data_IF_044318552052
#
_entry.id   IF_044318552052
#
_cell.length_a   1.000
_cell.length_b   1.000
_cell.length_c   1.000
_cell.angle_alpha   90.00
_cell.angle_beta   90.00
_cell.angle_gamma   90.00
#
_symmetry.space_group_name_H-M   'P 1'
#
loop_
_entity.id
_entity.type
_entity.pdbx_description
1 polymer ?
#
# COMPACT_ATOMS: atom_id res chain seq x y z
N UNK A 1 49.20 38.83 69.88
CA UNK A 1 49.55 37.39 70.33
C UNK A 1 48.09 35.80 70.86
N UNK A 2 48.52 34.87 70.16
CA UNK A 2 48.40 33.77 70.20
C UNK A 2 46.59 33.37 70.01
N UNK A 3 46.08 32.93 68.76
CA UNK A 3 45.77 31.31 68.56
C UNK A 3 43.94 31.65 68.58
N UNK A 4 43.60 30.85 67.80
CA UNK A 4 43.63 29.49 66.71
C UNK A 4 42.48 29.28 65.92
N UNK A 5 42.69 28.53 64.90
CA UNK A 5 42.20 28.24 64.33
C UNK A 5 40.41 27.57 64.10
N UNK A 6 40.09 27.24 63.22
CA UNK A 6 38.53 26.12 63.27
C UNK A 6 38.37 26.19 61.33
N UNK A 7 38.70 24.88 61.70
CA UNK A 7 39.10 24.17 60.02
C UNK A 7 37.23 24.02 59.82
N UNK A 8 36.50 24.41 58.53
CA UNK A 8 35.09 23.47 58.16
C UNK A 8 35.57 23.48 57.16
N UNK A 9 35.06 22.25 56.54
CA UNK A 9 35.14 21.32 55.14
C UNK A 9 34.65 21.51 54.56
N UNK A 10 35.63 21.33 53.20
CA UNK A 10 35.00 21.95 51.81
C UNK A 10 34.30 20.79 51.21
N UNK A 11 32.78 20.61 51.10
CA UNK A 11 32.57 19.15 50.53
C UNK A 11 32.59 19.50 49.13
N UNK A 12 32.90 18.29 48.68
CA UNK A 12 33.09 17.88 47.25
C UNK A 12 31.78 17.71 46.76
N UNK A 13 30.91 18.62 45.80
CA UNK A 13 29.91 17.75 45.24
C UNK A 13 30.05 17.39 43.63
N UNK A 14 29.78 16.47 43.55
CA UNK A 14 30.09 15.36 42.44
C UNK A 14 28.47 15.34 41.72
N UNK A 15 28.99 16.42 40.72
CA UNK A 15 27.41 16.71 40.10
C UNK A 15 27.74 15.42 39.34
N UNK A 16 26.62 14.54 39.66
CA UNK A 16 26.14 13.54 38.46
C UNK A 16 25.07 14.09 37.62
N UNK A 17 25.18 13.91 36.39
CA UNK A 17 25.32 14.29 34.91
C UNK A 17 24.12 12.90 34.73
N UNK A 18 22.55 13.87 34.38
CA UNK A 18 21.44 12.52 33.79
C UNK A 18 22.31 11.91 32.45
N UNK A 19 22.22 10.29 32.72
CA UNK A 19 23.00 9.51 31.15
C UNK A 19 20.99 9.63 30.68
N UNK A 20 21.43 10.14 29.64
CA UNK A 20 19.67 10.06 28.67
C UNK A 20 19.77 8.83 28.16
N UNK A 21 19.38 7.39 28.51
CA UNK A 21 19.30 6.34 28.23
C UNK A 21 18.42 6.70 26.60
N UNK A 22 18.91 6.31 25.61
CA UNK A 22 17.81 6.44 24.81
C UNK A 22 17.13 5.20 24.64
N UNK A 23 15.97 4.97 24.84
CA UNK A 23 15.05 4.02 24.23
C UNK A 23 15.17 3.51 22.87
N UNK A 24 16.09 2.63 22.36
CA UNK A 24 16.16 2.04 21.18
C UNK A 24 14.45 1.09 21.21
N UNK A 25 13.73 1.79 20.14
CA UNK A 25 12.51 1.31 20.21
C UNK A 25 12.73 -0.34 19.56
N UNK A 26 11.77 -1.33 20.09
CA UNK A 26 11.83 -2.73 19.58
C UNK A 26 11.51 -2.75 18.67
N UNK A 27 12.64 -3.56 17.20
CA UNK A 27 12.17 -3.31 15.72
C UNK A 27 11.01 -4.84 15.96
N UNK A 28 10.15 -4.59 15.61
CA UNK A 28 8.88 -5.81 15.48
C UNK A 28 9.49 -6.19 14.06
N UNK A 29 10.11 -7.40 13.77
CA UNK A 29 10.41 -8.02 13.25
C UNK A 29 8.91 -9.03 12.59
N UNK A 30 8.18 -8.76 11.69
CA UNK A 30 6.84 -9.76 10.96
C UNK A 30 7.52 -10.67 9.88
N UNK A 31 7.59 -11.69 10.65
CA UNK A 31 8.51 -12.75 10.01
C UNK A 31 6.76 -13.31 9.39
N UNK A 32 6.66 -13.31 8.10
CA UNK A 32 5.65 -13.94 7.77
C UNK A 32 5.59 -15.54 7.36
N UNK A 33 4.86 -16.35 7.50
CA UNK A 33 4.64 -17.61 7.41
C UNK A 33 3.97 -18.20 6.46
N UNK A 34 4.19 -18.74 5.23
CA UNK A 34 3.14 -19.26 4.56
C UNK A 34 2.93 -20.44 4.74
N UNK A 35 1.57 -20.88 5.37
CA UNK A 35 1.29 -22.51 6.00
C UNK A 35 0.78 -22.71 4.51
N UNK A 36 2.04 -23.57 3.23
CA UNK A 36 1.80 -24.77 2.66
C UNK A 36 1.39 -26.06 3.16
N UNK A 37 0.70 -26.36 3.63
CA UNK A 37 0.16 -27.58 4.06
C UNK A 37 -0.61 -27.85 2.89
N UNK A 38 -0.23 -28.28 1.49
CA UNK A 38 -0.44 -28.66 0.73
C UNK A 38 -0.73 -30.56 0.51
N UNK A 39 -1.85 -30.96 1.92
CA UNK A 39 -2.18 -32.23 1.98
C UNK A 39 -3.56 -31.75 2.66
N UNK A 40 -4.45 -32.96 2.51
CA UNK A 40 -5.33 -33.37 3.71
C UNK A 40 -5.32 -33.92 5.00
N UNK A 41 -5.47 -32.88 5.87
CA UNK A 41 -5.08 -33.54 7.31
C UNK A 41 -5.56 -34.99 7.97
N UNK A 42 -5.38 -35.87 7.94
CA UNK A 42 -6.35 -37.09 8.40
C UNK A 42 -6.87 -37.05 9.88
N UNK A 43 -6.77 -35.76 10.47
CA UNK A 43 -7.78 -34.79 10.97
C UNK A 43 -8.83 -33.78 10.80
N UNK A 44 -9.02 -34.05 10.01
CA UNK A 44 -10.13 -32.55 9.15
C UNK A 44 -11.10 -32.73 10.39
N UNK A 45 -11.35 -30.93 10.82
CA UNK A 45 -12.38 -30.77 11.77
C UNK A 45 -13.61 -30.72 11.30
N UNK A 46 -14.31 -31.90 11.46
CA UNK A 46 -15.68 -32.19 10.51
C UNK A 46 -16.90 -31.92 11.59
N UNK A 47 -17.96 -30.84 11.35
CA UNK A 47 -19.14 -30.43 12.16
C UNK A 47 -20.33 -31.40 11.13
N UNK A 48 -20.81 -32.22 11.46
CA UNK A 48 -21.52 -32.73 11.09
C UNK A 48 -23.21 -32.46 11.98
N UNK A 49 -24.13 -32.66 11.29
CA UNK A 49 -25.34 -32.02 11.85
C UNK A 49 -26.81 -33.34 10.84
N UNK A 50 -27.53 -33.81 10.87
CA UNK A 50 -28.73 -34.76 9.99
C UNK A 50 -28.43 -34.09 8.65
N UNK A 51 -28.48 -32.80 8.10
CA UNK A 51 -28.79 -32.20 6.70
C UNK A 51 -27.83 -31.77 6.38
N UNK A 52 -26.44 -31.71 6.96
CA UNK A 52 -24.90 -31.27 6.16
C UNK A 52 -23.75 -31.62 7.08
N UNK A 53 -23.00 -31.93 6.39
CA UNK A 53 -21.34 -32.31 6.61
C UNK A 53 -20.37 -31.18 5.96
N UNK A 54 -19.70 -30.44 7.10
CA UNK A 54 -19.00 -29.83 6.93
C UNK A 54 -17.70 -30.18 6.65
N UNK A 55 -16.67 -30.16 5.75
CA UNK A 55 -15.03 -30.76 6.52
C UNK A 55 -14.44 -29.94 5.54
N UNK A 56 -13.02 -29.36 6.72
CA UNK A 56 -12.57 -28.74 6.29
C UNK A 56 -10.98 -28.96 5.62
N UNK A 57 -10.46 -29.40 4.53
CA UNK A 57 -9.80 -30.27 3.79
C UNK A 57 -8.28 -29.12 3.83
N UNK A 58 -8.51 -28.05 3.70
CA UNK A 58 -7.32 -27.58 3.48
C UNK A 58 -6.86 -26.13 4.29
N UNK A 59 -6.25 -25.89 4.76
CA UNK A 59 -6.09 -24.51 5.01
C UNK A 59 -4.48 -24.17 3.85
N UNK A 60 -4.91 -23.33 2.68
CA UNK A 60 -3.56 -22.97 2.28
C UNK A 60 -3.82 -23.23 0.96
N UNK A 61 -5.32 -23.90 -0.03
CA UNK A 61 -5.09 -23.49 -1.20
C UNK A 61 -6.13 -22.23 -1.30
N UNK A 62 -5.79 -21.14 -1.78
CA UNK A 62 -5.79 -19.81 -1.45
C UNK A 62 -7.05 -19.52 -3.40
N UNK A 63 -8.31 -20.42 -3.04
CA UNK A 63 -8.94 -20.22 -3.99
C UNK A 63 -9.23 -18.20 -4.11
N UNK A 64 -8.52 -17.86 -5.02
CA UNK A 64 -8.77 -16.46 -5.43
C UNK A 64 -9.63 -16.02 -6.29
N UNK A 65 -11.31 -16.54 -6.11
CA UNK A 65 -12.33 -16.08 -7.07
C UNK A 65 -13.69 -16.80 -6.21
N UNK A 66 -14.94 -15.72 -7.11
CA UNK A 66 -15.80 -16.13 -6.08
C UNK A 66 -16.62 -17.10 -6.55
N UNK A 67 -16.00 -18.14 -5.54
CA UNK A 67 -16.67 -19.95 -5.42
C UNK A 67 -17.23 -19.83 -4.03
N UNK A 68 -18.66 -18.97 -4.30
CA UNK A 68 -19.84 -19.00 -3.66
C UNK A 68 -20.42 -20.70 -3.78
N UNK A 69 -20.07 -21.42 -2.41
CA UNK A 69 -20.61 -22.84 -1.93
C UNK A 69 -22.25 -22.24 -2.02
N UNK A 70 -22.80 -22.54 -2.87
CA UNK A 70 -24.37 -22.26 -2.94
C UNK A 70 -25.25 -23.27 -2.98
N UNK A 71 -26.20 -23.81 -2.08
CA UNK A 71 -27.32 -24.78 -2.30
C UNK A 71 -28.31 -23.75 -1.92
N UNK A 72 -29.67 -24.33 -2.75
CA UNK A 72 -31.00 -24.23 -2.76
C UNK A 72 -31.43 -23.42 -1.42
N UNK A 73 -30.91 -23.75 -0.40
CA UNK A 73 -30.78 -23.38 1.21
C UNK A 73 -29.70 -22.59 2.09
N UNK A 74 -28.36 -22.58 1.08
CA UNK A 74 -27.82 -21.79 1.88
C UNK A 74 -26.56 -21.41 1.08
N UNK A 75 -25.77 -19.92 1.28
CA UNK A 75 -24.85 -19.57 0.79
C UNK A 75 -23.51 -19.29 1.74
N UNK A 76 -22.11 -20.12 1.52
CA UNK A 76 -21.31 -20.11 2.56
C UNK A 76 -20.10 -19.33 1.41
N UNK A 77 -20.13 -18.30 1.32
CA UNK A 77 -18.97 -17.06 0.94
C UNK A 77 -17.87 -17.21 1.77
N UNK A 78 -16.47 -18.16 1.53
CA UNK A 78 -15.44 -18.12 2.47
C UNK A 78 -14.43 -17.04 1.20
N UNK A 79 -14.66 -15.61 1.67
CA UNK A 79 -14.12 -14.70 1.18
C UNK A 79 -12.85 -14.70 1.98
N UNK A 80 -11.56 -15.56 1.44
CA UNK A 80 -10.39 -14.83 1.58
C UNK A 80 -9.93 -13.45 1.04
N UNK A 81 -9.83 -12.26 1.83
CA UNK A 81 -9.37 -11.26 0.89
C UNK A 81 -8.15 -12.03 0.06
N UNK A 82 -7.62 -11.70 -0.69
CA UNK A 82 -6.75 -11.62 -1.98
C UNK A 82 -5.77 -10.97 -1.02
N UNK A 83 -4.45 -11.70 -0.86
CA UNK A 83 -3.36 -10.79 0.35
C UNK A 83 -2.72 -9.77 -0.75
N UNK A 84 -2.89 -9.65 -1.74
CA UNK A 84 -2.77 -8.51 -2.83
C UNK A 84 -3.79 -8.54 -3.87
N UNK A 85 -4.45 -7.28 -3.36
CA UNK A 85 -5.77 -7.54 -4.04
C UNK A 85 -5.50 -6.70 -5.60
N UNK A 86 -5.82 -7.05 -6.80
CA UNK A 86 -5.77 -6.61 -7.92
C UNK A 86 -5.87 -5.01 -7.71
N UNK A 87 -4.72 -4.13 -8.59
CA UNK A 87 -4.75 -2.76 -8.16
C UNK A 87 -6.36 -2.23 -9.21
N UNK A 88 -6.93 -0.96 -8.56
CA UNK A 88 -8.02 -0.41 -9.21
C UNK A 88 -7.23 0.42 -10.08
N UNK A 89 -8.24 1.39 -10.63
CA UNK A 89 -8.47 3.19 -10.80
C UNK A 89 -8.04 3.86 -9.71
N UNK A 90 -6.83 4.84 -9.71
CA UNK A 90 -6.73 5.64 -8.87
C UNK A 90 -7.69 6.74 -8.75
N UNK A 91 -8.44 7.08 -7.65
CA UNK A 91 -9.52 8.59 -7.75
C UNK A 91 -8.52 9.20 -7.40
N UNK A 92 -9.45 10.40 -8.06
CA UNK A 92 -9.43 11.54 -7.62
C UNK A 92 -8.14 12.56 -7.21
N UNK A 93 -7.04 12.33 -8.79
CA UNK A 93 -6.21 13.37 -8.74
C UNK A 93 -6.72 14.39 -9.23
N UNK A 94 -5.57 15.20 -8.25
CA UNK A 94 -6.14 16.67 -7.74
C UNK A 94 -4.48 17.44 -7.80
N UNK A 95 -4.64 18.57 -8.06
CA UNK A 95 -3.89 19.48 -7.75
C UNK A 95 -3.81 20.10 -6.69
N UNK A 96 -2.88 20.28 -6.19
CA UNK A 96 -2.53 20.87 -4.35
C UNK A 96 -2.01 22.31 -4.20
N UNK A 97 -1.36 22.19 -5.10
CA UNK A 97 -1.00 23.70 -5.66
C UNK A 97 -0.31 23.95 -7.37
N UNK A 98 0.23 24.73 -7.62
CA UNK A 98 0.99 24.97 -9.34
C UNK A 98 1.80 23.59 -10.37
N UNK A 99 2.30 22.69 -8.59
CA UNK A 99 3.54 21.83 -9.03
C UNK A 99 3.24 20.78 -8.81
N UNK A 100 2.51 21.10 -7.19
CA UNK A 100 2.03 18.92 -6.61
C UNK A 100 0.82 18.53 -6.62
N UNK A 101 1.00 17.42 -7.59
CA UNK A 101 -0.12 16.57 -7.97
C UNK A 101 -0.29 15.68 -6.61
N UNK A 102 -1.79 15.05 -6.02
CA UNK A 102 -2.27 14.65 -4.80
C UNK A 102 -3.35 13.98 -5.41
N UNK A 103 -3.59 12.24 -4.92
CA UNK A 103 -4.74 11.47 -5.02
C UNK A 103 -5.10 10.79 -3.78
N UNK A 104 -6.14 10.08 -3.93
CA UNK A 104 -6.64 8.93 -2.60
C UNK A 104 -5.79 7.81 -3.22
N UNK A 105 -5.31 7.63 -1.59
CA UNK A 105 -4.64 6.48 -1.88
C UNK A 105 -5.51 5.04 -2.40
N UNK A 106 -4.60 4.51 -2.81
CA UNK A 106 -5.67 3.03 -3.50
C UNK A 106 -5.55 1.90 -2.52
N UNK A 107 -6.23 0.90 -2.27
CA UNK A 107 -6.26 -0.37 -1.59
C UNK A 107 -6.09 -1.27 -1.70
N UNK A 108 -4.90 -1.93 -3.12
CA UNK A 108 -3.96 -2.14 -3.33
C UNK A 108 -2.42 -1.57 -3.58
N UNK A 109 -1.99 -0.49 -2.83
CA UNK A 109 -1.26 0.48 -3.48
C UNK A 109 0.03 -0.23 -2.86
N UNK A 110 0.91 -0.96 -3.97
CA UNK A 110 2.55 -0.88 -3.35
C UNK A 110 3.39 0.39 -4.09
N UNK A 111 2.57 0.61 -4.90
CA UNK A 111 3.90 1.74 -6.06
C UNK A 111 2.38 2.61 -6.64
N UNK A 112 3.20 3.74 -6.89
CA UNK A 112 2.03 4.74 -7.80
C UNK A 112 3.17 4.75 -9.40
N UNK A 113 2.65 5.20 -10.63
CA UNK A 113 3.30 5.62 -11.41
C UNK A 113 2.52 6.56 -11.96
N UNK A 114 3.15 8.27 -12.46
CA UNK A 114 2.54 9.00 -12.82
C UNK A 114 3.03 8.72 -14.66
N UNK A 115 1.86 9.00 -15.53
CA UNK A 115 1.21 9.26 -16.78
C UNK A 115 1.58 10.66 -17.21
N UNK A 116 1.78 10.83 -18.39
CA UNK A 116 2.27 12.55 -18.69
C UNK A 116 1.77 12.38 -20.16
N UNK A 117 0.97 13.77 -20.60
CA UNK A 117 1.06 14.28 -21.83
C UNK A 117 1.00 15.37 -22.62
N UNK A 118 0.37 16.07 -23.69
CA UNK A 118 -0.08 17.12 -23.70
C UNK A 118 -1.64 16.75 -24.40
N UNK A 119 -2.48 17.93 -23.99
CA UNK A 119 -3.80 17.45 -24.47
C UNK A 119 -4.21 17.32 -25.69
N UNK A 120 -3.08 17.90 -26.68
CA UNK A 120 -2.90 17.78 -28.36
C UNK A 120 -2.68 16.11 -28.24
N UNK A 121 -2.30 15.31 -28.01
CA UNK A 121 -2.04 13.59 -28.15
C UNK A 121 -3.39 13.04 -27.74
N UNK A 122 -4.64 13.52 -26.83
CA UNK A 122 -5.12 13.01 -26.72
C UNK A 122 -6.37 12.54 -27.97
N UNK A 123 -6.55 13.23 -28.99
CA UNK A 123 -7.53 12.82 -30.48
C UNK A 123 -6.56 11.39 -30.93
N UNK A 124 -5.31 11.37 -30.83
CA UNK A 124 -4.57 9.77 -30.86
C UNK A 124 -4.61 9.06 -29.92
N UNK A 125 -6.12 8.97 -29.29
CA UNK A 125 -6.11 7.98 -28.13
C UNK A 125 -4.54 7.05 -27.16
N UNK A 126 -3.58 8.67 -27.11
CA UNK A 126 -2.27 8.39 -26.00
C UNK A 126 -2.60 8.84 -24.95
N UNK A 127 -2.65 7.84 -24.13
CA UNK A 127 -3.25 7.97 -22.53
C UNK A 127 -1.64 8.32 -21.65
N UNK A 128 -0.71 9.49 -22.28
CA UNK A 128 0.38 9.42 -21.11
C UNK A 128 1.72 8.28 -21.72
N UNK A 129 2.39 9.69 -21.39
CA UNK A 129 4.15 8.81 -21.92
C UNK A 129 4.34 8.60 -19.91
N UNK A 130 5.25 7.39 -19.89
CA UNK A 130 5.47 7.32 -18.47
C UNK A 130 6.85 8.53 -17.68
N UNK A 131 6.09 9.49 -17.24
CA UNK A 131 7.03 10.64 -16.59
C UNK A 131 7.29 10.21 -15.34
N UNK A 132 7.15 9.67 -14.37
CA UNK A 132 7.79 9.07 -12.96
C UNK A 132 6.83 8.12 -12.42
N UNK A 133 8.56 7.20 -11.93
CA UNK A 133 7.37 5.73 -11.96
C UNK A 133 7.70 5.64 -9.86
N UNK A 134 7.42 4.13 -9.63
CA UNK A 134 7.91 3.87 -8.18
C UNK A 134 7.93 4.61 -7.03
N UNK A 135 6.32 5.71 -7.47
CA UNK A 135 6.30 6.67 -6.44
C UNK A 135 6.09 6.48 -5.10
N UNK A 136 5.93 6.46 -3.88
CA UNK A 136 5.45 5.84 -2.79
C UNK A 136 4.73 6.12 -1.86
N UNK A 137 4.23 7.29 -2.29
CA UNK A 137 3.91 8.37 -1.47
C UNK A 137 1.89 8.71 -2.88
N UNK A 138 0.78 8.93 -1.90
CA UNK A 138 -0.34 9.41 -2.67
C UNK A 138 -0.36 10.82 -3.30
N UNK A 139 0.94 11.21 -3.39
CA UNK A 139 1.32 12.93 -4.18
C UNK A 139 2.95 12.55 -4.63
N UNK A 140 2.79 13.59 -6.18
CA UNK A 140 4.01 13.45 -6.12
C UNK A 140 4.56 15.55 -7.25
N UNK A 141 5.26 15.89 -7.35
CA UNK A 141 5.26 17.11 -7.64
C UNK A 141 6.15 17.09 -9.35
N UNK A 142 5.65 17.76 -10.33
CA UNK A 142 6.08 18.10 -11.42
C UNK A 142 5.84 19.79 -11.79
N UNK A 143 7.63 20.13 -11.95
CA UNK A 143 8.01 21.36 -11.87
C UNK A 143 8.08 22.15 -13.62
N UNK A 144 7.04 21.03 -14.44
CA UNK A 144 7.49 21.37 -15.92
C UNK A 144 6.33 22.76 -15.91
N UNK A 145 6.47 23.56 -17.01
CA UNK A 145 5.06 24.29 -17.35
C UNK A 145 4.80 24.12 -18.85
N UNK A 146 4.08 23.67 -19.85
CA UNK A 146 3.48 23.53 -20.80
C UNK A 146 3.85 24.76 -21.76
N UNK A 147 4.16 24.59 -23.02
CA UNK A 147 4.10 25.48 -23.79
C UNK A 147 2.98 26.67 -23.96
N UNK A 148 2.89 27.76 -23.95
CA UNK A 148 2.16 28.90 -24.38
C UNK A 148 0.94 28.45 -25.16
N UNK A 149 -0.51 28.41 -24.94
CA UNK A 149 -0.92 27.61 -25.67
C UNK A 149 -1.38 25.88 -25.33
N UNK A 150 -0.87 25.28 -24.54
CA UNK A 150 -0.73 23.90 -24.70
C UNK A 150 -1.41 23.72 -23.10
N UNK A 151 -1.62 22.60 -22.62
CA UNK A 151 -1.78 22.13 -21.84
C UNK A 151 -1.05 20.42 -21.34
N UNK A 152 -0.54 20.03 -20.23
CA UNK A 152 -0.68 18.67 -19.65
C UNK A 152 -2.22 18.16 -19.11
N UNK A 153 -2.05 16.94 -19.36
CA UNK A 153 -3.04 15.93 -18.98
C UNK A 153 -1.92 15.05 -17.84
N UNK A 154 -2.86 14.68 -16.91
CA UNK A 154 -2.14 13.60 -16.04
C UNK A 154 -3.04 12.32 -15.81
N UNK A 155 -2.52 11.33 -15.83
CA UNK A 155 -3.32 9.64 -15.20
C UNK A 155 -2.13 9.31 -14.29
N UNK A 156 -2.89 8.81 -13.33
CA UNK A 156 -1.62 7.96 -12.45
C UNK A 156 -2.44 6.65 -12.34
N UNK A 157 -1.57 5.85 -12.13
CA UNK A 157 -2.18 4.13 -11.70
C UNK A 157 -1.84 3.30 -10.70
N UNK A 158 -1.62 2.93 -9.89
CA UNK A 158 -1.09 1.97 -9.02
C UNK A 158 -0.42 0.78 -9.15
N UNK A 159 0.73 0.49 -8.44
CA UNK A 159 1.51 -1.08 -9.08
C UNK A 159 1.22 -1.61 -7.57
N UNK A 160 0.43 -3.03 -7.27
CA UNK A 160 0.95 -3.93 -6.25
C UNK A 160 1.82 -4.55 -5.66
N UNK A 161 2.72 -5.21 -5.21
CA UNK A 161 3.08 -5.82 -4.30
C UNK A 161 3.68 -7.17 -5.06
N UNK A 162 2.70 -7.47 -6.23
CA UNK A 162 3.22 -8.60 -6.89
C UNK A 162 3.37 -7.79 -8.63
N UNK A 163 4.31 -6.56 -8.59
CA UNK A 163 4.40 -5.76 -9.77
C UNK A 163 3.12 -6.20 -10.92
N UNK A 164 1.98 -5.83 -10.68
CA UNK A 164 0.81 -5.68 -11.52
C UNK A 164 0.27 -3.81 -11.25
N UNK A 165 0.21 -4.05 -12.50
CA UNK A 165 -0.41 -2.71 -12.65
C UNK A 165 -1.72 -2.10 -13.08
N UNK A 166 -2.24 -1.22 -12.26
CA UNK A 166 -3.79 -0.83 -12.68
C UNK A 166 -4.08 -0.15 -14.38
N UNK A 167 -5.40 0.30 -14.09
CA UNK A 167 -5.78 0.39 -15.47
C UNK A 167 -5.28 2.41 -15.06
N UNK A 168 -5.65 2.97 -16.44
CA UNK A 168 -5.26 4.34 -16.35
C UNK A 168 -6.94 4.98 -16.60
N UNK A 169 -7.68 4.55 -15.79
CA UNK A 169 -9.39 4.69 -15.96
C UNK A 169 -10.04 4.35 -17.38
N UNK A 170 -10.75 5.27 -17.05
CA UNK A 170 -12.07 4.90 -18.68
C UNK A 170 -12.28 6.44 -19.45
N UNK A 171 -12.15 6.20 -20.69
CA UNK A 171 -12.47 7.41 -21.62
C UNK A 171 -14.03 7.64 -21.42
N UNK A 172 -14.36 8.73 -22.18
CA UNK A 172 -15.46 9.36 -22.02
C UNK A 172 -16.93 8.34 -22.81
N UNK A 173 -16.46 7.56 -23.61
CA UNK A 173 -16.95 6.27 -23.85
C UNK A 173 -17.14 5.13 -22.87
N UNK A 174 -16.60 5.21 -22.08
CA UNK A 174 -16.47 4.26 -21.18
C UNK A 174 -15.37 3.13 -21.24
N UNK A 175 -14.66 3.26 -22.07
CA UNK A 175 -13.95 2.30 -22.69
C UNK A 175 -12.10 2.46 -22.00
N UNK A 176 -11.51 1.29 -21.58
CA UNK A 176 -10.63 1.69 -20.70
C UNK A 176 -9.55 2.13 -21.57
N UNK A 177 -8.95 2.91 -20.85
CA UNK A 177 -7.35 3.79 -21.27
C UNK A 177 -6.47 2.64 -21.42
N UNK A 178 -6.04 1.96 -22.37
CA UNK A 178 -5.33 1.40 -23.01
C UNK A 178 -3.60 2.14 -23.35
N UNK A 179 -2.64 1.14 -23.34
CA UNK A 179 -1.32 1.80 -23.13
C UNK A 179 -0.05 0.99 -22.63
N UNK A 180 1.06 1.36 -23.08
CA UNK A 180 2.19 0.99 -22.51
C UNK A 180 2.47 1.41 -20.37
N UNK A 181 2.49 0.62 -19.91
CA UNK A 181 3.28 0.79 -18.44
C UNK A 181 4.57 1.21 -18.06
N UNK A 182 4.58 2.24 -17.10
CA UNK A 182 5.99 2.48 -17.15
C UNK A 182 7.58 1.22 -17.02
N UNK A 183 8.15 1.49 -17.59
CA UNK A 183 9.56 0.05 -17.78
C UNK A 183 9.82 -0.13 -16.04
#
# INVERSE_FOLDING_TARGET
>A
MKKAAAISSVLLAVLLAPVVVAQSSASYRMDEHVFNAGGTPTSGSSVNSTSYELSLVSIGEGLAGPLDLSSASYSTSLGFPSAYPAPGEVDRLTFTDEQTLAWIAEHAAGRYNLYRNTIASLPGLVYGDCEQQAIASNTTSDTDTPASGSAFFYLVTVENRLHEEGIKGYDGAGTTRMGGFCP
#
